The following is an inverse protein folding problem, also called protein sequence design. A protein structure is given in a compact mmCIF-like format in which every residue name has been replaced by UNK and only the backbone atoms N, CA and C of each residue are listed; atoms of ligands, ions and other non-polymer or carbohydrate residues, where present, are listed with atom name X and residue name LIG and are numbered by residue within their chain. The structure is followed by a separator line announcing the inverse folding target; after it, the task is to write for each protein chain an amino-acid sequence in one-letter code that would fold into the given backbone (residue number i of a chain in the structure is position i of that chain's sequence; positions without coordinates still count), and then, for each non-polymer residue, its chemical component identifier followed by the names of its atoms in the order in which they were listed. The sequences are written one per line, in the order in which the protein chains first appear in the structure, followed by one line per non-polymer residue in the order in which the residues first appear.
data_IF_738509221332
#
_entry.id   IF_738509221332
#
_cell.length_a   1.000
_cell.length_b   1.000
_cell.length_c   1.000
_cell.angle_alpha   90.00
_cell.angle_beta   90.00
_cell.angle_gamma   90.00
#
_symmetry.space_group_name_H-M   'P 1'
#
loop_
_entity.id
_entity.type
_entity.pdbx_description
1 polymer ?
#
# COMPACT_ATOMS: atom_id res chain seq x y z
N UNK A 1 7.65 28.27 3.12
CA UNK A 1 6.89 28.05 4.02
C UNK A 1 7.39 27.21 5.13
N UNK A 2 8.05 27.63 6.21
CA UNK A 2 8.73 26.13 7.89
C UNK A 2 7.46 25.74 8.14
N UNK A 3 6.81 24.51 8.31
CA UNK A 3 5.62 24.35 9.15
C UNK A 3 6.91 23.25 10.24
N UNK A 4 6.70 24.40 11.38
CA UNK A 4 7.84 23.79 12.79
C UNK A 4 7.23 22.21 12.98
N UNK A 5 8.45 21.75 13.40
CA UNK A 5 8.36 19.88 14.22
C UNK A 5 6.75 20.04 15.11
N UNK A 6 6.85 20.99 15.54
CA UNK A 6 5.51 21.19 16.33
C UNK A 6 4.54 21.09 16.04
N UNK A 7 4.15 21.96 14.87
CA UNK A 7 2.89 21.74 14.05
C UNK A 7 2.77 20.56 12.91
N UNK A 8 4.01 19.96 12.87
CA UNK A 8 3.80 18.44 12.30
C UNK A 8 3.22 17.39 13.10
N UNK A 9 3.87 17.51 14.18
CA UNK A 9 3.62 16.71 15.12
C UNK A 9 1.81 16.91 15.80
N UNK A 10 1.31 18.02 16.06
CA UNK A 10 0.40 18.52 15.75
C UNK A 10 -0.98 18.11 14.65
N UNK A 11 -0.36 17.93 13.19
CA UNK A 11 -0.78 17.66 12.26
C UNK A 11 -0.97 15.96 12.21
N UNK A 12 -0.19 15.12 12.18
CA UNK A 12 0.16 13.84 12.57
C UNK A 12 -0.96 13.57 13.64
N UNK A 13 -1.13 14.37 15.05
CA UNK A 13 -1.68 13.84 15.74
C UNK A 13 -3.49 14.28 15.73
N UNK A 14 -3.44 14.94 15.13
CA UNK A 14 -5.41 15.53 14.29
C UNK A 14 -5.43 14.33 13.43
N UNK A 15 -4.32 13.86 12.67
CA UNK A 15 -4.43 12.82 11.92
C UNK A 15 -5.18 11.69 12.64
N UNK A 16 -4.33 11.53 13.84
CA UNK A 16 -5.10 10.21 14.70
C UNK A 16 -5.70 10.46 15.55
N UNK A 17 -6.26 11.70 15.90
CA UNK A 17 -7.86 12.16 16.14
C UNK A 17 -9.22 12.05 15.51
N UNK A 18 -8.75 12.91 13.98
CA UNK A 18 -9.67 12.91 13.39
C UNK A 18 -9.96 11.30 12.84
N UNK A 19 -9.01 10.82 12.82
CA UNK A 19 -9.35 8.64 12.59
C UNK A 19 -10.23 8.09 13.52
N UNK A 20 -9.71 8.96 14.75
CA UNK A 20 -10.46 8.12 16.16
C UNK A 20 -11.83 8.67 15.97
N UNK A 21 -12.20 9.82 15.58
CA UNK A 21 -13.24 10.14 14.78
C UNK A 21 -14.51 9.65 13.69
N UNK A 22 -13.68 9.21 12.90
CA UNK A 22 -13.62 9.20 11.94
C UNK A 22 -14.26 7.29 12.05
N UNK A 23 -14.15 6.71 12.55
CA UNK A 23 -14.55 5.20 12.96
C UNK A 23 -14.49 4.66 12.01
N UNK A 24 -13.16 3.87 12.49
CA UNK A 24 -12.41 2.79 11.98
C UNK A 24 -12.54 1.69 13.27
N UNK A 25 -13.85 1.33 13.07
CA UNK A 25 -13.67 0.09 14.17
C UNK A 25 -12.74 -0.87 13.60
N UNK A 26 -11.80 -1.40 14.08
CA UNK A 26 -10.88 -2.69 14.33
C UNK A 26 -9.71 -2.45 13.91
N UNK A 27 -8.93 -1.46 13.57
CA UNK A 27 -7.65 -1.41 13.26
C UNK A 27 -6.62 -2.39 14.88
N UNK A 28 -5.93 -3.86 14.04
CA UNK A 28 -5.31 -4.52 14.73
C UNK A 28 -4.38 -3.12 15.58
N UNK A 29 -3.62 -3.52 16.70
CA UNK A 29 -2.86 -3.23 17.82
C UNK A 29 -1.81 -2.44 16.70
N UNK A 30 -1.10 -3.15 16.26
CA UNK A 30 -0.04 -3.41 15.82
C UNK A 30 0.00 -2.37 14.45
N UNK A 31 -0.98 -1.35 13.63
CA UNK A 31 -1.06 -0.65 12.78
C UNK A 31 -1.02 0.35 13.66
N UNK A 32 -1.44 0.82 15.00
CA UNK A 32 -1.03 2.52 15.73
C UNK A 32 -0.06 2.10 16.37
N UNK A 33 0.68 0.83 16.44
CA UNK A 33 2.16 1.41 16.54
C UNK A 33 3.42 1.60 15.43
N UNK A 34 2.91 1.35 14.68
CA UNK A 34 3.69 1.81 13.49
C UNK A 34 3.45 3.07 13.14
N UNK A 35 2.03 3.57 13.40
CA UNK A 35 2.24 5.31 12.99
C UNK A 35 3.15 5.79 14.14
N UNK A 36 2.78 5.54 15.15
CA UNK A 36 3.72 6.02 16.58
C UNK A 36 4.45 5.98 16.27
N UNK A 37 5.91 4.96 15.82
CA UNK A 37 7.17 4.83 15.21
C UNK A 37 7.28 5.73 14.19
N UNK A 38 6.93 6.00 13.32
CA UNK A 38 7.28 6.79 12.59
C UNK A 38 7.40 8.22 12.72
N UNK A 39 5.87 8.29 13.45
CA UNK A 39 6.25 10.49 14.26
C UNK A 39 7.32 10.10 14.92
N UNK A 40 7.80 9.60 16.02
CA UNK A 40 8.94 9.46 16.91
C UNK A 40 9.72 9.36 15.91
N UNK A 41 10.32 8.50 14.90
CA UNK A 41 11.60 8.22 14.17
C UNK A 41 11.67 10.17 13.16
N UNK A 42 10.21 10.27 12.77
CA UNK A 42 10.43 11.55 12.12
C UNK A 42 10.70 12.64 12.87
N UNK A 43 9.93 13.02 14.11
CA UNK A 43 10.77 13.74 15.59
C UNK A 43 12.27 14.14 15.44
N UNK A 44 12.85 12.64 15.43
CA UNK A 44 14.31 12.56 15.85
C UNK A 44 15.16 12.66 14.47
N UNK A 45 14.42 12.74 13.51
CA UNK A 45 15.41 13.07 12.45
C UNK A 45 15.53 14.52 12.47
N UNK A 46 14.29 15.57 12.50
CA UNK A 46 13.84 16.65 12.23
C UNK A 46 14.81 17.69 13.24
N UNK A 47 15.43 17.18 14.44
CA UNK A 47 16.69 17.55 15.15
C UNK A 47 17.99 17.64 14.87
N UNK A 48 17.51 16.93 13.48
CA UNK A 48 19.13 16.78 12.56
C UNK A 48 18.88 17.46 11.09
N UNK A 49 17.77 18.31 11.13
CA UNK A 49 17.45 18.77 9.52
C UNK A 49 17.24 17.89 8.99
N UNK A 50 16.79 16.55 9.34
CA UNK A 50 16.13 15.51 7.97
C UNK A 50 14.93 16.08 7.72
N UNK A 51 14.40 15.97 6.92
CA UNK A 51 12.90 15.93 6.41
C UNK A 51 12.62 14.50 6.86
N UNK A 52 11.54 13.69 7.03
CA UNK A 52 10.63 12.26 7.40
C UNK A 52 9.32 12.30 6.89
N UNK A 53 9.14 12.41 5.79
CA UNK A 53 7.86 12.03 4.81
C UNK A 53 7.26 10.32 5.49
N UNK A 54 6.04 10.21 6.30
CA UNK A 54 5.52 8.85 6.74
C UNK A 54 4.14 8.83 5.37
N UNK A 55 4.44 8.11 4.36
CA UNK A 55 3.24 7.64 3.45
C UNK A 55 2.66 6.29 3.75
N UNK A 56 1.08 7.14 4.12
CA UNK A 56 0.59 5.60 4.49
C UNK A 56 0.07 4.75 3.23
N UNK A 57 1.03 3.72 2.93
CA UNK A 57 0.81 3.30 1.32
C UNK A 57 -0.07 2.36 2.02
N UNK A 58 -0.83 1.98 2.67
CA UNK A 58 -2.18 0.67 3.27
C UNK A 58 -3.44 1.38 2.89
N UNK A 59 -3.49 2.98 3.17
CA UNK A 59 -4.55 3.68 3.38
C UNK A 59 -4.90 4.10 1.95
N UNK A 60 -3.49 4.32 1.17
CA UNK A 60 -3.46 4.81 -0.49
C UNK A 60 -3.66 3.76 -1.54
N UNK A 61 -3.48 2.64 -1.38
CA UNK A 61 -3.62 1.44 -2.07
C UNK A 61 -5.21 1.26 -1.82
N UNK A 62 -5.77 0.71 -0.20
CA UNK A 62 -7.09 0.46 -0.33
C UNK A 62 -8.31 1.60 -1.02
N UNK A 63 -8.04 3.37 -1.06
CA UNK A 63 -8.39 3.90 -1.75
C UNK A 63 -8.31 4.19 -3.30
N UNK A 64 -7.34 3.85 -3.89
CA UNK A 64 -7.25 3.31 -5.20
C UNK A 64 -8.29 1.98 -5.79
N UNK A 65 -8.42 1.14 -4.60
CA UNK A 65 -9.11 -0.10 -4.62
C UNK A 65 -10.53 -0.08 -4.68
N UNK A 66 -11.03 1.10 -3.55
CA UNK A 66 -12.06 0.97 -3.33
C UNK A 66 -12.65 2.08 -4.66
N UNK A 67 -11.99 2.92 -5.18
CA UNK A 67 -12.11 3.80 -6.63
C UNK A 67 -11.85 3.19 -7.49
N UNK A 68 -11.62 1.80 -7.40
CA UNK A 68 -11.29 0.86 -9.21
C UNK A 68 -11.38 1.30 -10.09
N UNK A 69 -13.24 1.82 -10.47
CA UNK A 69 -13.42 2.21 -11.75
C UNK A 69 -13.12 3.75 -12.22
N UNK A 70 -12.50 4.71 -10.96
CA UNK A 70 -12.21 5.85 -11.57
C UNK A 70 -10.99 5.31 -11.67
N UNK A 71 -10.30 4.58 -11.33
CA UNK A 71 -8.32 4.47 -11.63
C UNK A 71 -8.23 3.55 -13.16
N UNK A 72 -9.50 3.34 -13.56
CA UNK A 72 -9.33 2.38 -15.29
C UNK A 72 -8.95 0.23 -14.34
N UNK A 73 -9.25 0.52 -13.33
CA UNK A 73 -9.16 -1.32 -12.80
C UNK A 73 -9.98 -1.74 -12.93
N UNK A 74 -9.69 -2.95 -14.06
CA UNK A 74 -11.18 -4.01 -13.75
C UNK A 74 -10.92 -5.47 -13.40
N UNK A 75 -10.24 -5.13 -12.54
CA UNK A 75 -9.75 -6.71 -11.67
C UNK A 75 -9.06 -6.21 -10.39
N UNK A 76 -9.62 -6.72 -9.08
CA UNK A 76 -9.24 -5.94 -7.63
C UNK A 76 -8.25 -7.24 -7.04
N UNK A 77 -9.27 -8.56 -7.52
CA UNK A 77 -9.21 -9.69 -6.56
C UNK A 77 -8.13 -11.00 -7.41
N UNK A 78 -7.81 -10.72 -8.16
CA UNK A 78 -7.41 -12.26 -9.48
C UNK A 78 -6.12 -11.06 -9.79
N UNK A 79 -5.28 -12.25 -10.21
CA UNK A 79 -3.75 -11.83 -10.85
C UNK A 79 -3.81 -12.22 -11.77
N UNK A 80 -2.92 -10.79 -12.52
CA UNK A 80 -2.98 -10.81 -14.21
C UNK A 80 -2.19 -11.96 -14.79
N UNK A 81 -1.16 -13.05 -13.84
CA UNK A 81 -0.25 -13.79 -14.31
C UNK A 81 -0.50 -14.66 -13.49
N UNK A 82 -1.01 -16.06 -14.90
CA UNK A 82 -1.93 -17.29 -14.35
C UNK A 82 -0.61 -18.15 -14.12
N UNK A 83 -0.24 -19.13 -13.36
CA UNK A 83 0.24 -20.29 -12.92
C UNK A 83 -0.84 -21.66 -13.12
N UNK A 84 -0.82 -22.56 -13.86
CA UNK A 84 -1.90 -23.95 -14.32
C UNK A 84 -0.93 -24.63 -13.64
N UNK A 85 -0.14 -25.10 -12.62
CA UNK A 85 -0.44 -26.27 -11.63
C UNK A 85 -1.64 -25.96 -10.87
N UNK A 86 -2.67 -27.17 -11.00
CA UNK A 86 -3.60 -27.42 -9.55
C UNK A 86 -3.46 -26.93 -8.66
N UNK A 87 -1.78 -26.17 -8.37
CA UNK A 87 -1.69 -25.64 -6.80
C UNK A 87 -1.84 -24.28 -7.14
N UNK A 88 -1.67 -23.64 -8.40
CA UNK A 88 -1.48 -22.13 -8.67
C UNK A 88 -3.03 -21.52 -8.58
N UNK A 89 -4.02 -22.41 -9.19
CA UNK A 89 -5.42 -22.64 -8.94
C UNK A 89 -6.28 -22.65 -7.97
N UNK A 90 -5.08 -23.29 -6.54
CA UNK A 90 -5.88 -23.09 -5.58
C UNK A 90 -5.48 -22.28 -4.70
N UNK A 91 -4.13 -21.85 -4.93
CA UNK A 91 -3.44 -20.54 -4.20
C UNK A 91 -3.90 -19.43 -4.53
N UNK A 92 -4.46 -19.22 -5.71
CA UNK A 92 -5.79 -17.91 -6.27
C UNK A 92 -6.70 -18.12 -5.26
N UNK A 93 -6.97 -18.80 -4.57
CA UNK A 93 -7.77 -18.98 -3.71
C UNK A 93 -8.04 -19.05 -2.68
N UNK A 94 -7.04 -18.59 -1.82
CA UNK A 94 -6.34 -18.56 -0.33
C UNK A 94 -6.16 -17.06 -0.16
N UNK A 95 -6.78 -16.14 0.77
CA UNK A 95 -6.29 -15.51 1.52
C UNK A 95 -4.85 -15.02 1.35
N UNK A 96 -3.86 -14.37 0.81
CA UNK A 96 -2.90 -14.34 1.31
C UNK A 96 -1.97 -13.48 2.75
N UNK A 97 -2.18 -13.80 3.17
CA UNK A 97 -1.53 -13.27 4.91
C UNK A 97 -0.44 -13.83 5.80
N UNK A 98 0.74 -13.13 5.32
CA UNK A 98 2.33 -13.35 5.82
C UNK A 98 3.20 -14.38 5.42
N UNK A 99 4.21 -13.94 5.61
CA UNK A 99 5.70 -14.04 4.76
C UNK A 99 5.99 -15.40 4.75
N UNK A 100 5.17 -16.92 5.34
CA UNK A 100 5.81 -18.14 5.63
C UNK A 100 5.18 -18.78 3.75
N UNK A 101 4.42 -18.09 3.34
CA UNK A 101 3.76 -18.93 2.20
C UNK A 101 4.54 -18.51 0.75
N UNK A 102 5.26 -17.16 0.83
CA UNK A 102 6.44 -17.54 -0.42
C UNK A 102 7.42 -18.08 -1.19
N UNK A 103 8.16 -18.70 0.03
CA UNK A 103 9.03 -20.02 0.00
C UNK A 103 8.20 -21.10 -0.61
N UNK A 104 7.04 -21.29 0.30
CA UNK A 104 6.18 -22.71 0.27
C UNK A 104 5.60 -22.75 -1.55
N UNK A 105 5.29 -21.26 -2.17
CA UNK A 105 4.68 -21.17 -3.28
C UNK A 105 6.18 -21.35 -4.51
N UNK A 106 7.39 -20.96 -4.60
CA UNK A 106 8.24 -20.83 -5.55
C UNK A 106 8.52 -22.67 -5.67
N UNK A 107 8.77 -23.15 -4.46
CA UNK A 107 8.73 -24.39 -4.44
C UNK A 107 7.79 -25.49 -5.59
N UNK A 108 6.61 -25.41 -5.13
CA UNK A 108 5.31 -25.80 -5.55
C UNK A 108 4.56 -25.39 -6.77
N UNK A 109 4.43 -24.13 -6.71
CA UNK A 109 4.14 -23.29 -8.36
C UNK A 109 4.49 -24.05 -9.33
N UNK A 110 5.42 -24.36 -9.39
CA UNK A 110 6.69 -24.34 -10.99
C UNK A 110 6.62 -22.77 -11.49
N UNK A 111 7.85 -22.31 -11.62
CA UNK A 111 8.22 -21.20 -12.15
C UNK A 111 7.55 -20.74 -13.41
N UNK A 112 7.21 -21.03 -13.95
CA UNK A 112 6.60 -21.26 -15.27
C UNK A 112 5.05 -20.55 -15.42
N UNK A 113 5.17 -19.01 -15.85
CA UNK A 113 3.38 -18.69 -15.76
C UNK A 113 2.85 -19.28 -17.65
N UNK A 114 2.09 -19.51 -17.28
CA UNK A 114 0.84 -20.48 -18.44
C UNK A 114 0.31 -19.75 -19.36
N UNK A 115 0.19 -18.39 -18.89
CA UNK A 115 -0.07 -17.21 -19.30
C UNK A 115 -0.16 -15.63 -18.85
N UNK A 116 -0.80 -14.86 -19.08
CA UNK A 116 -1.37 -13.60 -18.79
C UNK A 116 -2.45 -13.12 -18.96
N UNK A 117 -2.91 -12.57 -18.79
CA UNK A 117 -4.03 -11.69 -19.10
C UNK A 117 -4.03 -10.76 -19.77
N UNK A 118 -5.11 -10.18 -21.27
CA UNK A 118 -4.87 -9.35 -22.13
C UNK A 118 -4.29 -7.83 -21.81
N UNK A 119 -5.12 -7.38 -20.55
CA UNK A 119 -4.72 -6.11 -20.06
C UNK A 119 -3.77 -6.02 -18.49
N UNK A 120 -2.92 -6.04 -18.46
CA UNK A 120 -2.50 -5.72 -17.22
C UNK A 120 -2.63 -4.77 -16.75
N UNK A 121 -2.99 -3.53 -17.46
CA UNK A 121 -2.98 -2.21 -16.34
C UNK A 121 -4.57 -2.26 -15.97
N UNK A 122 -5.04 -3.21 -16.09
CA UNK A 122 -7.03 -3.03 -15.89
C UNK A 122 -6.69 -3.91 -14.08
N UNK A 123 -5.56 -4.56 -13.66
CA UNK A 123 -5.20 -5.51 -12.56
C UNK A 123 -4.21 -4.71 -11.67
N UNK A 124 -4.83 -4.76 -10.07
CA UNK A 124 -4.63 -4.71 -9.05
C UNK A 124 -2.64 -5.16 -9.11
N UNK A 125 -3.18 -6.80 -9.26
CA UNK A 125 -2.17 -7.76 -8.73
C UNK A 125 -1.52 -7.98 -10.17
N UNK A 126 -0.01 -8.31 -10.39
CA UNK A 126 0.46 -8.83 -11.23
C UNK A 126 0.96 -10.74 -10.92
N UNK A 127 1.14 -11.20 -9.44
CA UNK A 127 0.61 -12.31 -9.18
C UNK A 127 0.22 -12.23 -8.00
N UNK A 128 0.75 -12.85 -7.42
CA UNK A 128 0.19 -13.67 -5.46
C UNK A 128 0.31 -12.40 -4.51
N UNK A 129 1.07 -11.85 -4.86
CA UNK A 129 1.80 -10.96 -3.77
C UNK A 129 2.28 -9.61 -4.45
N UNK A 130 2.32 -9.63 -5.58
CA UNK A 130 3.62 -8.08 -6.34
C UNK A 130 1.96 -7.10 -6.82
N UNK A 131 1.96 -6.10 -6.52
CA UNK A 131 1.41 -5.46 -7.64
C UNK A 131 1.58 -5.14 -8.77
N UNK A 132 0.99 -4.74 -10.33
CA UNK A 132 1.03 -4.64 -11.53
C UNK A 132 1.26 -3.07 -11.62
N UNK A 133 2.57 -2.73 -12.66
CA UNK A 133 3.26 -2.00 -13.30
C UNK A 133 2.11 -0.43 -13.06
N UNK A 134 0.50 -0.84 -13.26
CA UNK A 134 -0.35 0.28 -13.45
C UNK A 134 -0.79 0.66 -11.52
N UNK A 135 -0.98 -0.25 -10.88
CA UNK A 135 -0.78 0.14 -9.15
C UNK A 135 0.78 0.77 -8.98
N UNK A 136 1.65 0.34 -9.30
CA UNK A 136 2.74 0.73 -8.59
C UNK A 136 2.61 2.22 -8.97
N UNK A 137 2.52 2.51 -10.61
CA UNK A 137 1.85 4.39 -11.09
C UNK A 137 0.96 4.95 -9.99
N UNK A 138 -0.06 4.91 -9.91
CA UNK A 138 -1.13 4.66 -9.48
C UNK A 138 -0.41 4.90 -7.37
N UNK A 139 0.18 4.88 -7.06
CA UNK A 139 0.65 4.31 -5.45
C UNK A 139 1.64 5.40 -5.60
N UNK A 140 2.70 5.54 -6.55
CA UNK A 140 3.59 6.90 -6.69
C UNK A 140 2.65 7.98 -7.13
N UNK A 141 1.55 8.24 -7.58
CA UNK A 141 0.91 9.55 -8.27
C UNK A 141 0.54 10.00 -6.72
N UNK A 142 -0.28 9.02 -5.96
CA UNK A 142 -0.54 9.48 -4.55
C UNK A 142 0.59 9.83 -3.95
N UNK A 143 1.37 9.33 -3.77
CA UNK A 143 2.45 9.98 -2.69
C UNK A 143 3.02 11.44 -3.23
N UNK A 144 3.31 11.62 -4.39
CA UNK A 144 3.00 12.88 -5.04
C UNK A 144 1.99 13.69 -5.09
N UNK A 145 1.19 13.22 -4.66
CA UNK A 145 -0.16 14.29 -4.67
C UNK A 145 0.40 14.80 -2.73
N UNK A 146 0.53 13.53 -2.14
CA UNK A 146 0.40 14.00 -0.40
C UNK A 146 1.31 14.73 -0.61
N UNK A 147 3.16 14.99 -1.14
CA UNK A 147 4.02 15.69 -1.43
C UNK A 147 3.65 17.20 -1.44
N UNK A 148 3.13 17.17 -2.42
CA UNK A 148 1.82 18.67 -3.21
C UNK A 148 1.59 19.03 -1.97
N UNK A 149 0.88 18.16 -1.30
CA UNK A 149 0.22 19.39 -0.42
C UNK A 149 1.00 19.81 0.96
N UNK A 150 1.72 18.82 1.14
CA UNK A 150 3.02 19.43 2.25
C UNK A 150 3.74 20.25 1.44
N UNK A 151 3.46 20.96 0.57
CA UNK A 151 4.33 21.96 -0.66
C UNK A 151 5.94 21.60 -0.81
N UNK A 152 6.62 19.79 -0.30
CA UNK A 152 7.75 19.34 -0.90
C UNK A 152 8.15 19.20 -2.19
N UNK A 153 7.01 19.38 -3.32
CA UNK A 153 6.94 19.07 -4.58
C UNK A 153 6.11 20.35 -5.48
N UNK A 154 6.64 20.58 -6.19
CA UNK A 154 6.05 21.61 -7.54
C UNK A 154 5.76 21.16 -8.46
#
# INVERSE_FOLDING_TARGET
MQVGADDYLNQLVNVTEGDRNLGLPGLPLQVVDCIKAAAELSSKFAAQGVYVHVFELGNATNNIINDAFLNNLTDTQHTCLQYGSKAGKALSKIPLVGQKIGELADKVLGSHPEGKCDNPDGFVFWDAVHPTTRMHALTAEALVADLRQLGWWT
#
